data_IF_106830280262
#
_entry.id   IF_106830280262
#
_cell.length_a   1.000
_cell.length_b   1.000
_cell.length_c   1.000
_cell.angle_alpha   90.00
_cell.angle_beta   90.00
_cell.angle_gamma   90.00
#
_symmetry.space_group_name_H-M   'P 1'
#
loop_
_entity.id
_entity.type
_entity.pdbx_description
1 polymer ?
#
# COMPACT_ATOMS: atom_id res chain seq x y z
N UNK A 1 5.98 14.68 22.36
CA UNK A 1 4.84 14.39 21.57
C UNK A 1 5.08 12.82 20.31
N UNK A 2 4.63 12.16 20.29
CA UNK A 2 4.80 11.32 18.84
C UNK A 2 4.36 12.14 17.61
N UNK A 3 5.35 12.23 16.70
CA UNK A 3 4.39 12.03 15.57
C UNK A 3 3.06 11.93 14.47
N UNK A 4 2.45 12.52 14.22
CA UNK A 4 1.43 11.79 13.55
C UNK A 4 1.57 11.03 12.45
N UNK A 5 1.32 9.69 12.22
CA UNK A 5 1.26 8.32 10.82
C UNK A 5 0.60 9.40 9.70
N UNK A 6 0.60 9.25 8.82
CA UNK A 6 0.30 9.74 7.63
C UNK A 6 0.18 8.28 6.35
N UNK A 7 -0.70 8.39 5.37
CA UNK A 7 -0.79 7.58 4.45
C UNK A 7 -1.12 8.01 3.43
N UNK A 8 -0.39 7.35 2.11
CA UNK A 8 -0.21 7.09 1.33
C UNK A 8 -0.18 5.72 0.37
N UNK A 9 -2.28 6.19 -0.30
CA UNK A 9 -2.70 5.41 -1.02
C UNK A 9 -2.42 5.39 -2.83
N UNK A 10 -1.29 4.32 -2.97
CA UNK A 10 -1.09 3.91 -4.67
C UNK A 10 -2.52 3.49 -5.72
N UNK A 11 -3.16 4.58 -6.78
CA UNK A 11 -4.00 4.33 -6.81
C UNK A 11 -4.16 4.02 -8.29
N UNK A 12 -2.63 3.99 -8.50
CA UNK A 12 -2.21 3.73 -10.27
C UNK A 12 -2.52 2.24 -10.41
N UNK A 13 -2.24 1.48 -11.64
CA UNK A 13 -2.01 0.57 -12.10
C UNK A 13 -3.03 -0.20 -13.68
N UNK A 14 -3.04 -0.19 -14.81
CA UNK A 14 -3.77 -0.25 -16.03
C UNK A 14 -4.40 -1.43 -15.63
N UNK A 15 -4.26 -2.52 -14.70
CA UNK A 15 -5.59 -3.61 -14.22
C UNK A 15 -6.16 -4.18 -15.65
N UNK A 16 -5.37 -4.83 -16.39
CA UNK A 16 -5.39 -5.38 -17.71
C UNK A 16 -6.25 -6.89 -17.38
N UNK A 17 -6.18 -7.47 -16.22
CA UNK A 17 -6.20 -8.99 -15.73
C UNK A 17 -7.47 -8.64 -15.36
N UNK A 18 -8.84 -7.80 -15.33
CA UNK A 18 -10.02 -7.53 -14.59
C UNK A 18 -11.16 -7.17 -15.82
N UNK A 19 -10.30 -7.44 -17.18
CA UNK A 19 -11.12 -7.21 -18.45
C UNK A 19 -12.06 -8.02 -18.25
N UNK A 20 -13.60 -7.44 -19.00
CA UNK A 20 -13.91 -6.60 -18.92
C UNK A 20 -14.57 -5.49 -18.24
N UNK A 21 -14.90 -5.91 -17.02
CA UNK A 21 -15.14 -5.18 -15.68
C UNK A 21 -13.80 -3.47 -15.67
N UNK A 22 -12.36 -4.00 -15.80
CA UNK A 22 -11.62 -2.98 -16.11
C UNK A 22 -11.38 -2.50 -17.91
N UNK A 23 -11.51 -1.01 -17.80
CA UNK A 23 -10.66 0.25 -18.77
C UNK A 23 -10.00 0.91 -18.52
N UNK A 24 -8.86 1.20 -19.88
CA UNK A 24 -7.84 2.45 -19.50
C UNK A 24 -8.06 3.38 -18.40
N UNK A 25 -9.65 3.65 -19.02
CA UNK A 25 -10.51 5.05 -18.90
C UNK A 25 -10.86 4.52 -16.66
N UNK A 26 -11.15 3.48 -16.48
CA UNK A 26 -11.90 3.10 -15.77
C UNK A 26 -10.82 2.16 -15.13
N UNK A 27 -9.76 2.02 -14.35
CA UNK A 27 -8.95 0.71 -13.92
C UNK A 27 -9.44 0.15 -12.64
N UNK A 28 -8.79 -0.69 -12.56
CA UNK A 28 -8.53 -2.01 -10.95
C UNK A 28 -9.66 -0.93 -9.84
N UNK A 29 -8.41 -0.43 -9.19
CA UNK A 29 -9.08 0.53 -7.85
C UNK A 29 -10.44 1.50 -8.16
N UNK A 30 -10.82 1.77 -9.55
CA UNK A 30 -12.66 2.56 -9.39
C UNK A 30 -13.45 1.70 -10.00
N UNK A 31 -13.11 -0.04 -9.66
CA UNK A 31 -14.35 -0.41 -9.46
C UNK A 31 -14.88 -0.87 -8.33
N UNK A 32 -16.07 -0.69 -8.45
CA UNK A 32 -17.20 -1.52 -7.40
C UNK A 32 -17.11 -2.67 -7.05
N UNK A 33 -16.22 -3.19 -6.57
CA UNK A 33 -15.81 -4.69 -6.27
C UNK A 33 -16.33 -5.53 -4.72
N UNK A 34 -16.46 -4.13 -3.88
CA UNK A 34 -16.03 -4.53 -2.50
C UNK A 34 -17.56 -3.80 -1.97
N UNK A 35 -18.76 -4.50 -1.70
CA UNK A 35 -20.16 -3.96 -0.85
C UNK A 35 -20.97 -2.84 -1.76
N UNK A 36 -20.26 -2.79 -3.30
CA UNK A 36 -20.91 -1.65 -4.19
C UNK A 36 -19.90 -0.66 -3.90
N UNK A 37 -18.88 -0.79 -2.98
CA UNK A 37 -17.66 0.20 -3.32
C UNK A 37 -16.45 -0.09 -4.20
N UNK A 38 -15.78 1.07 -4.77
CA UNK A 38 -14.60 1.03 -5.24
C UNK A 38 -13.44 0.47 -4.02
N UNK A 39 -12.33 -0.42 -4.94
CA UNK A 39 -11.51 -0.99 -4.18
C UNK A 39 -10.83 0.73 -3.43
N UNK A 40 -10.42 1.70 -3.64
CA UNK A 40 -9.97 2.42 -3.40
C UNK A 40 -11.34 3.01 -2.07
N UNK A 41 -12.37 3.15 -2.30
CA UNK A 41 -13.36 3.92 -1.69
C UNK A 41 -13.20 2.82 -0.28
N UNK A 42 -13.07 1.48 -0.15
CA UNK A 42 -13.12 0.15 0.44
C UNK A 42 -11.81 0.48 1.38
N UNK A 43 -10.91 0.65 0.91
CA UNK A 43 -9.14 0.70 1.43
C UNK A 43 -9.01 1.71 2.70
N UNK A 44 -9.79 3.22 2.05
CA UNK A 44 -10.04 4.56 2.58
C UNK A 44 -10.61 4.08 4.23
N UNK A 45 -12.10 3.37 3.86
CA UNK A 45 -13.00 3.21 4.54
C UNK A 45 -12.37 2.42 5.94
N UNK A 46 -11.30 1.11 5.53
CA UNK A 46 -10.89 0.57 6.22
C UNK A 46 -10.00 1.09 7.07
N UNK A 47 -9.55 2.14 6.69
CA UNK A 47 -7.75 3.09 7.25
C UNK A 47 -8.47 4.10 8.13
N UNK A 48 -9.78 4.73 7.74
CA UNK A 48 -10.24 5.74 8.77
C UNK A 48 -10.18 5.82 10.11
N UNK A 49 -10.60 4.45 10.89
CA UNK A 49 -10.21 4.27 12.12
C UNK A 49 -8.69 4.30 12.66
N UNK A 50 -7.86 4.16 12.15
CA UNK A 50 -6.66 4.33 12.76
C UNK A 50 -5.75 5.42 11.95
N UNK A 51 -6.10 6.36 10.58
CA UNK A 51 -5.79 7.97 10.01
C UNK A 51 -6.76 8.26 9.84
N UNK A 52 -7.20 9.61 10.16
CA UNK A 52 -7.90 10.50 9.81
C UNK A 52 -7.82 10.73 8.32
N UNK A 53 -8.69 11.04 7.89
CA UNK A 53 -8.69 11.64 6.36
C UNK A 53 -8.26 12.10 6.00
N UNK A 54 -7.95 13.74 6.64
CA UNK A 54 -6.81 14.76 6.38
C UNK A 54 -4.95 14.27 6.40
N UNK A 55 -4.57 13.28 6.49
CA UNK A 55 -3.63 12.48 7.07
C UNK A 55 -3.47 11.47 5.67
N UNK A 56 -4.67 11.24 4.61
CA UNK A 56 -4.59 10.13 3.81
C UNK A 56 -4.33 10.95 2.32
N UNK A 57 -3.08 10.44 1.68
CA UNK A 57 -2.82 10.85 0.58
C UNK A 57 -3.37 9.99 -0.64
N UNK A 58 -3.85 10.32 -1.76
CA UNK A 58 -3.64 9.36 -2.58
C UNK A 58 -3.05 9.72 -4.68
N UNK A 59 -2.44 8.87 -4.54
CA UNK A 59 -1.50 9.05 -5.63
C UNK A 59 -1.87 8.49 -7.24
N UNK A 60 -2.18 8.81 -8.15
CA UNK A 60 -2.76 8.45 -9.06
C UNK A 60 -2.20 9.38 -9.83
N UNK A 61 -2.73 8.60 -11.88
CA UNK A 61 -1.81 9.48 -12.80
C UNK A 61 -3.15 10.12 -13.22
N UNK A 62 -2.64 11.34 -13.60
CA UNK A 62 -3.31 12.53 -13.89
C UNK A 62 -4.32 11.89 -14.86
N UNK A 63 -4.67 11.51 -15.94
CA UNK A 63 -6.13 11.41 -16.46
C UNK A 63 -6.94 10.65 -15.39
N UNK A 64 -6.98 10.34 -14.21
CA UNK A 64 -7.62 9.17 -13.37
C UNK A 64 -7.72 10.15 -12.20
N UNK A 65 -7.51 11.94 -12.38
CA UNK A 65 -7.90 12.25 -10.78
C UNK A 65 -9.53 12.61 -10.48
N UNK A 66 -9.84 12.47 -11.24
CA UNK A 66 -11.77 13.00 -11.72
C UNK A 66 -12.11 11.10 -11.12
N UNK A 67 -12.16 9.89 -11.29
CA UNK A 67 -11.86 9.28 -10.38
C UNK A 67 -12.10 8.78 -9.38
N UNK A 68 -10.77 9.45 -8.75
CA UNK A 68 -10.64 9.93 -7.08
C UNK A 68 -11.17 10.26 -6.68
N UNK A 69 -11.93 11.33 -7.20
CA UNK A 69 -12.67 12.24 -6.94
C UNK A 69 -14.53 12.05 -6.72
N UNK A 70 -14.81 10.89 -7.78
CA UNK A 70 -16.02 9.92 -7.57
C UNK A 70 -16.25 8.96 -6.90
N UNK A 71 -14.88 8.62 -6.66
CA UNK A 71 -14.73 7.47 -5.54
C UNK A 71 -14.44 7.72 -4.10
N UNK A 72 -14.16 9.31 -3.79
CA UNK A 72 -13.93 9.82 -2.33
C UNK A 72 -14.15 11.40 -2.32
N UNK A 73 -15.63 11.78 -2.67
CA UNK A 73 -16.32 13.14 -2.45
C UNK A 73 -15.86 13.78 -1.60
N UNK A 74 -14.77 13.30 -0.34
CA UNK A 74 -14.61 14.62 1.01
C UNK A 74 -13.86 14.66 0.85
N UNK A 75 -12.67 13.75 0.17
CA UNK A 75 -10.96 13.85 -0.20
C UNK A 75 -10.85 14.88 0.06
N UNK A 76 -9.84 16.08 0.51
CA UNK A 76 -9.26 17.17 0.42
C UNK A 76 -8.85 17.26 -1.38
N UNK A 77 -8.78 17.99 -1.72
CA UNK A 77 -8.07 18.66 -3.01
C UNK A 77 -6.46 17.95 -3.17
N UNK A 78 -6.03 18.87 -2.16
CA UNK A 78 -4.35 18.90 -1.80
C UNK A 78 -3.86 17.19 -1.09
N UNK A 79 -4.81 16.99 -1.12
CA UNK A 79 -4.79 15.05 -0.54
C UNK A 79 -4.87 14.11 -2.21
N UNK A 80 -4.44 14.85 -2.93
CA UNK A 80 -4.71 14.03 -4.33
C UNK A 80 -3.48 14.39 -5.28
N UNK A 81 -2.40 13.36 -5.26
CA UNK A 81 -0.97 13.84 -5.68
C UNK A 81 -1.39 13.24 -7.52
N UNK A 82 -0.87 14.24 -8.22
CA UNK A 82 -0.82 13.64 -9.63
C UNK A 82 0.35 12.89 -10.35
N UNK A 83 0.39 11.76 -10.76
CA UNK A 83 1.71 11.53 -11.23
C UNK A 83 1.57 11.64 -12.78
N UNK A 84 2.55 12.47 -13.22
CA UNK A 84 2.89 12.72 -14.25
C UNK A 84 2.90 11.61 -15.71
N UNK A 85 3.67 10.77 -15.10
CA UNK A 85 3.82 9.40 -15.92
C UNK A 85 3.75 8.42 -15.11
N UNK A 86 3.28 7.26 -15.22
CA UNK A 86 3.40 6.35 -14.74
C UNK A 86 4.35 5.10 -14.73
N UNK A 87 5.37 5.57 -13.71
CA UNK A 87 6.45 4.59 -13.42
C UNK A 87 7.12 3.71 -11.92
N UNK A 88 5.68 2.82 -12.03
CA UNK A 88 5.36 2.21 -10.96
C UNK A 88 5.64 2.50 -9.53
N UNK A 89 5.91 1.77 -8.83
CA UNK A 89 5.61 1.90 -7.03
C UNK A 89 6.91 2.52 -6.33
N UNK A 90 8.19 2.75 -6.76
CA UNK A 90 9.47 3.13 -6.40
C UNK A 90 9.43 4.89 -6.82
N UNK A 91 9.15 5.06 -8.09
CA UNK A 91 9.01 6.42 -7.83
C UNK A 91 7.82 7.16 -8.01
N UNK A 92 6.26 6.65 -7.60
CA UNK A 92 5.50 6.92 -6.86
C UNK A 92 5.38 7.25 -5.73
N UNK A 93 6.76 6.85 -4.86
CA UNK A 93 6.65 6.33 -3.32
C UNK A 93 7.67 8.06 -3.25
N UNK A 94 8.23 8.10 -4.05
CA UNK A 94 9.45 8.97 -4.04
C UNK A 94 9.09 10.60 -4.29
N UNK A 95 8.13 10.65 -5.16
CA UNK A 95 7.19 11.80 -5.41
C UNK A 95 6.33 12.02 -4.35
N UNK A 96 5.54 11.27 -3.53
CA UNK A 96 5.01 11.55 -2.78
C UNK A 96 5.98 11.83 -1.19
N UNK A 97 7.05 11.10 -1.20
CA UNK A 97 7.91 11.56 0.08
C UNK A 97 8.38 13.13 -0.12
N UNK A 98 8.28 13.55 -1.70
CA UNK A 98 9.25 15.24 -1.79
C UNK A 98 7.55 15.54 -1.81
N UNK A 99 6.25 15.76 -2.56
CA UNK A 99 5.23 16.50 -2.43
C UNK A 99 4.45 16.55 -1.13
N UNK A 100 4.85 15.74 -0.33
CA UNK A 100 3.68 15.67 1.19
C UNK A 100 4.20 16.25 2.24
N UNK A 101 3.91 17.61 2.44
CA UNK A 101 4.59 18.14 3.42
C UNK A 101 3.99 17.89 5.22
N UNK A 102 5.22 16.94 5.27
CA UNK A 102 5.05 16.26 6.79
C UNK A 102 6.26 16.05 7.53
N UNK A 103 6.53 16.26 8.65
CA UNK A 103 7.92 15.87 9.54
C UNK A 103 8.63 14.57 8.60
N UNK A 104 9.88 14.98 8.71
CA UNK A 104 10.38 13.62 7.89
C UNK A 104 10.61 12.88 9.07
N UNK A 105 10.19 12.47 10.09
CA UNK A 105 10.45 11.44 11.13
C UNK A 105 8.93 11.21 11.38
N UNK A 106 8.04 11.68 10.57
CA UNK A 106 6.19 10.91 11.04
C UNK A 106 6.47 9.41 10.17
N UNK A 107 5.84 8.54 10.77
CA UNK A 107 5.80 7.53 9.85
C UNK A 107 4.84 7.46 8.74
N UNK A 108 5.39 7.40 7.62
CA UNK A 108 4.48 7.21 6.09
C UNK A 108 4.42 5.54 5.87
N UNK A 109 2.55 5.65 6.04
CA UNK A 109 2.54 4.21 5.68
C UNK A 109 2.00 4.30 3.97
N UNK A 110 2.52 3.72 3.09
CA UNK A 110 2.25 3.23 1.94
C UNK A 110 1.40 1.84 1.06
N UNK A 111 0.21 2.45 0.97
CA UNK A 111 -0.46 1.27 0.74
C UNK A 111 -1.18 1.03 -0.86
N UNK A 112 -1.52 0.04 -1.44
CA UNK A 112 -2.00 -0.47 -2.47
C UNK A 112 -3.61 -0.28 -2.64
N UNK A 113 -4.02 0.63 -2.91
CA UNK A 113 -5.32 0.64 -3.35
C UNK A 113 -6.20 -0.35 -4.06
N UNK A 114 -5.81 -1.43 -4.51
CA UNK A 114 -6.60 -2.58 -5.36
C UNK A 114 -6.32 -3.91 -4.58
N UNK A 115 -5.92 -3.99 -3.55
CA UNK A 115 -6.19 -5.30 -2.55
C UNK A 115 -6.92 -5.30 -1.91
N UNK A 116 -8.06 -6.68 -2.00
CA UNK A 116 -9.22 -7.12 -1.23
C UNK A 116 -8.95 -7.33 0.53
N UNK A 117 -9.51 -7.18 1.21
CA UNK A 117 -8.87 -7.41 2.45
C UNK A 117 -10.32 -8.03 3.48
N UNK A 118 -10.32 -9.06 3.59
CA UNK A 118 -11.63 -9.44 3.95
C UNK A 118 -11.48 -9.19 5.83
N UNK A 119 -10.59 -9.16 6.14
CA UNK A 119 -10.65 -9.02 7.70
C UNK A 119 -10.04 -7.45 8.28
N UNK A 120 -11.03 -6.73 8.04
CA UNK A 120 -10.28 -4.91 8.31
C UNK A 120 -9.68 -4.91 9.94
N UNK A 121 -9.91 -5.60 10.68
CA UNK A 121 -9.40 -5.62 12.38
C UNK A 121 -8.46 -5.99 12.19
N UNK A 122 -7.67 -7.69 11.67
CA UNK A 122 -6.25 -7.77 11.30
C UNK A 122 -5.66 -6.81 11.03
N UNK A 123 -6.09 -6.74 9.57
CA UNK A 123 -5.40 -5.20 9.22
C UNK A 123 -4.75 -4.25 9.34
N UNK A 124 -5.71 -3.44 10.55
CA UNK A 124 -5.51 -2.51 11.51
C UNK A 124 -4.50 -2.94 12.68
N UNK A 125 -4.41 -4.12 13.45
CA UNK A 125 -3.72 -4.36 14.22
C UNK A 125 -2.40 -4.16 13.70
N UNK A 126 -2.54 -4.90 12.13
CA UNK A 126 -0.90 -5.38 11.72
C UNK A 126 -0.40 -3.69 11.34
N UNK A 127 -1.06 -2.95 10.83
CA UNK A 127 -0.70 -1.76 10.49
C UNK A 127 -0.26 -0.62 12.26
N UNK A 128 -0.84 -0.99 12.73
CA UNK A 128 -0.62 -0.15 13.99
C UNK A 128 0.55 -1.43 15.21
N UNK A 129 0.66 -1.99 14.32
CA UNK A 129 2.23 -2.81 15.10
C UNK A 129 3.38 -2.39 14.57
N UNK A 130 2.93 -1.86 12.69
CA UNK A 130 4.20 -1.58 11.87
C UNK A 130 4.25 -0.08 12.04
N UNK A 131 3.26 0.40 12.48
CA UNK A 131 3.79 1.98 13.34
C UNK A 131 4.77 2.08 14.50
N UNK A 132 4.20 1.00 15.35
CA UNK A 132 4.58 0.87 16.51
C UNK A 132 6.24 0.36 16.64
N UNK A 133 6.77 -0.48 15.56
CA UNK A 133 8.11 -0.70 15.02
C UNK A 133 8.55 0.09 14.50
N UNK A 134 8.18 1.59 13.43
CA UNK A 134 8.95 2.69 13.00
C UNK A 134 8.91 3.31 14.22
N UNK A 135 8.25 3.39 15.36
CA UNK A 135 8.52 4.78 16.28
C UNK A 135 9.46 4.14 17.14
N UNK A 136 9.81 2.79 17.30
CA UNK A 136 10.88 1.91 18.21
C UNK A 136 11.96 2.04 17.24
N UNK A 137 12.33 1.95 16.11
CA UNK A 137 13.23 1.58 15.27
C UNK A 137 13.12 2.95 13.62
N UNK A 138 13.27 4.02 14.65
CA UNK A 138 13.52 5.00 13.24
C UNK A 138 14.17 4.89 11.70
N UNK A 139 15.13 3.94 11.63
CA UNK A 139 15.52 3.71 10.34
C UNK A 139 15.11 2.26 9.68
N UNK A 140 13.90 1.46 10.37
CA UNK A 140 13.59 0.60 9.76
C UNK A 140 12.66 0.93 8.89
N UNK A 141 12.82 0.29 7.46
CA UNK A 141 11.26 0.05 6.45
C UNK A 141 11.06 -1.49 6.67
N UNK A 142 9.28 -1.58 7.25
CA UNK A 142 8.59 -1.70 7.73
C UNK A 142 7.44 -2.73 6.58
N UNK A 143 7.25 -3.53 6.70
CA UNK A 143 6.54 -4.23 5.84
C UNK A 143 5.26 -5.61 5.89
N UNK A 144 4.13 -5.85 5.67
CA UNK A 144 3.34 -7.14 5.68
C UNK A 144 3.63 -7.75 5.48
N UNK A 145 3.63 -9.37 5.89
CA UNK A 145 3.56 -10.40 5.50
C UNK A 145 2.29 -11.28 5.66
N UNK A 146 1.69 -11.89 4.37
CA UNK A 146 0.71 -12.77 4.36
C UNK A 146 1.02 -14.26 4.64
N UNK A 147 0.43 -14.96 5.17
CA UNK A 147 0.64 -16.50 5.21
C UNK A 147 0.34 -17.15 3.96
N UNK A 148 1.10 -17.55 2.80
CA UNK A 148 1.05 -18.33 1.74
C UNK A 148 -0.01 -19.38 1.25
N UNK A 149 -0.54 -19.73 0.71
CA UNK A 149 -1.95 -20.61 0.71
C UNK A 149 -0.97 -21.31 -0.51
N UNK A 150 -0.51 -21.36 -1.29
CA UNK A 150 -0.31 -21.58 -2.71
C UNK A 150 1.36 -20.94 -2.86
N UNK A 151 2.25 -21.95 -4.05
CA UNK A 151 3.39 -21.15 -4.57
C UNK A 151 2.80 -20.21 -5.85
N UNK A 152 2.54 -18.90 -5.09
CA UNK A 152 2.49 -17.89 -6.22
C UNK A 152 3.88 -17.20 -6.87
N UNK A 153 3.98 -17.42 -8.25
CA UNK A 153 5.42 -16.09 -8.88
C UNK A 153 4.92 -14.83 -9.09
N UNK A 154 3.48 -14.59 -8.90
CA UNK A 154 3.52 -13.23 -9.14
C UNK A 154 3.40 -12.07 -7.62
N UNK A 155 3.70 -12.99 -6.52
CA UNK A 155 4.14 -11.87 -5.23
C UNK A 155 5.74 -12.02 -4.77
N UNK A 156 5.84 -11.14 -4.36
CA UNK A 156 7.19 -11.25 -3.29
C UNK A 156 6.96 -12.16 -2.28
N UNK A 157 8.19 -12.71 -1.65
CA UNK A 157 7.99 -13.59 -0.67
C UNK A 157 9.15 -13.03 0.17
N UNK A 158 8.97 -12.99 1.60
CA UNK A 158 9.51 -12.35 2.84
C UNK A 158 10.16 -13.67 3.86
N UNK A 159 11.08 -13.87 4.29
CA UNK A 159 11.80 -14.29 5.04
C UNK A 159 11.87 -13.60 6.25
N UNK A 160 11.78 -13.68 7.42
CA UNK A 160 11.54 -13.51 9.02
C UNK A 160 12.39 -13.83 10.40
N UNK A 161 12.97 -13.74 10.98
CA UNK A 161 13.45 -14.02 12.13
C UNK A 161 12.56 -12.98 13.28
N UNK A 162 11.54 -13.25 13.79
CA UNK A 162 10.25 -12.66 14.86
C UNK A 162 9.83 -11.39 13.72
N UNK A 163 9.90 -9.99 14.29
CA UNK A 163 9.76 -9.51 13.46
C UNK A 163 10.80 -8.87 12.02
N UNK A 164 12.32 -9.27 12.16
CA UNK A 164 13.23 -8.77 11.15
C UNK A 164 13.07 -9.68 10.09
N UNK A 165 12.87 -9.01 9.31
CA UNK A 165 12.83 -9.48 7.38
C UNK A 165 14.61 -9.78 7.12
N UNK A 166 15.06 -11.31 6.94
CA UNK A 166 16.19 -11.59 6.69
C UNK A 166 16.42 -11.72 5.15
N UNK A 167 15.46 -11.71 4.66
CA UNK A 167 15.48 -12.27 3.13
C UNK A 167 14.48 -11.74 2.01
N UNK A 168 14.04 -11.25 1.48
CA UNK A 168 13.24 -10.58 0.20
C UNK A 168 13.50 -11.12 -0.89
N UNK A 169 12.48 -11.58 -1.82
CA UNK A 169 12.29 -12.40 -3.09
C UNK A 169 11.57 -12.15 -4.02
N UNK A 170 11.55 -11.04 -4.79
CA UNK A 170 10.50 -10.27 -5.86
C UNK A 170 10.31 -11.53 -7.44
N UNK A 171 8.99 -12.16 -7.07
CA UNK A 171 8.21 -12.91 -8.22
C UNK A 171 9.39 -13.72 -8.44
N UNK A 172 9.71 -14.87 -7.43
CA UNK A 172 10.40 -16.13 -7.83
C UNK A 172 9.68 -17.16 -8.73
N UNK A 173 10.35 -17.83 -9.22
CA UNK A 173 9.97 -19.39 -10.44
C UNK A 173 9.35 -20.20 -9.06
N UNK A 174 8.13 -21.07 -9.50
CA UNK A 174 7.65 -22.32 -9.02
C UNK A 174 8.10 -22.76 -8.18
N UNK A 175 9.35 -23.10 -8.46
CA UNK A 175 10.28 -24.06 -7.69
C UNK A 175 11.09 -23.50 -6.54
N UNK A 176 11.42 -22.39 -6.58
CA UNK A 176 11.90 -21.34 -5.26
C UNK A 176 10.78 -20.60 -4.87
N UNK A 177 9.64 -20.56 -5.05
CA UNK A 177 8.48 -20.11 -4.45
C UNK A 177 7.54 -20.99 -3.70
N UNK A 178 7.95 -22.51 -3.96
CA UNK A 178 7.91 -23.96 -3.48
C UNK A 178 9.08 -24.33 -1.45
N UNK A 179 9.70 -23.80 -2.22
CA UNK A 179 10.92 -23.92 -1.19
C UNK A 179 11.31 -22.58 -0.14
N UNK A 180 10.98 -21.04 -0.76
CA UNK A 180 10.58 -20.54 0.31
C UNK A 180 9.72 -20.67 1.43
N UNK A 181 8.03 -20.99 0.91
CA UNK A 181 7.31 -21.75 1.99
C UNK A 181 7.52 -22.70 2.65
N UNK A 182 8.19 -23.77 2.16
CA UNK A 182 8.64 -24.66 3.08
C UNK A 182 9.77 -24.15 4.28
N UNK A 183 10.37 -23.04 4.23
CA UNK A 183 11.24 -22.34 4.81
C UNK A 183 10.58 -21.56 5.48
N UNK A 184 8.90 -21.07 5.79
CA UNK A 184 8.47 -20.37 6.52
C UNK A 184 7.98 -18.86 5.78
N UNK A 185 8.22 -18.82 4.59
CA UNK A 185 8.49 -17.84 4.30
C UNK A 185 6.89 -16.85 4.43
N UNK A 186 6.60 -15.76 4.03
CA UNK A 186 5.31 -14.96 3.60
C UNK A 186 5.44 -14.17 2.62
N UNK A 187 4.44 -14.09 1.60
CA UNK A 187 3.98 -13.45 1.19
C UNK A 187 4.30 -12.05 1.60
N UNK A 188 5.56 -11.01 0.46
CA UNK A 188 5.09 -9.74 0.63
C UNK A 188 3.76 -8.82 0.30
N UNK A 189 2.92 -7.77 1.18
CA UNK A 189 1.37 -7.63 1.07
C UNK A 189 1.56 -6.74 0.20
N UNK A 190 2.97 -5.98 -0.43
CA UNK A 190 3.01 -4.44 -0.72
C UNK A 190 2.75 -3.29 -0.10
N UNK A 191 2.52 -3.45 1.04
CA UNK A 191 2.31 -2.32 2.09
C UNK A 191 4.01 -2.24 3.00
N UNK A 192 4.32 -0.91 3.25
CA UNK A 192 4.93 -1.03 3.48
C UNK A 192 4.54 0.84 4.73
N UNK A 193 6.02 0.48 5.72
CA UNK A 193 5.78 1.76 6.87
C UNK A 193 7.43 2.15 6.60
N UNK A 194 7.52 3.71 6.85
CA UNK A 194 8.75 4.13 7.18
C UNK A 194 8.57 6.07 7.58
N UNK A 195 9.76 6.06 8.13
CA UNK A 195 10.01 7.51 8.34
C UNK A 195 10.81 7.96 6.83
N UNK A 196 10.67 8.95 6.30
CA UNK A 196 11.27 9.34 4.91
C UNK A 196 12.56 9.56 5.09
N UNK A 197 13.15 10.04 6.37
CA UNK A 197 14.10 10.35 6.61
C UNK A 197 14.96 8.74 6.59
N UNK A 198 14.43 7.87 6.42
CA UNK A 198 14.86 6.51 6.82
C UNK A 198 15.56 6.11 5.40
N UNK A 199 14.98 7.09 3.81
CA UNK A 199 15.05 6.99 2.67
C UNK A 199 16.33 7.99 1.86
N UNK A 200 17.11 8.79 3.08
CA UNK A 200 17.94 9.83 2.91
C UNK A 200 19.09 9.14 2.85
#
# INVERSE_FOLDING_TARGET
>A
MSVKPYAVILAGGGGTRLWPLSSPERPKPFIPLVNGKTLLAATVDRLLPLIPLEDIYVLVAAPQAALVRESLPSLPEGQIILEPIARNTGPAVALAAERIDRPSDAPMLVLPADHAVLDAGAWRNALAAAIAITNREPEALVTLGVTPTRAATGFGYIVADGERVTRFTEKPDAATAAQLIAAGARWNAGTFVWRRAALQ
#
